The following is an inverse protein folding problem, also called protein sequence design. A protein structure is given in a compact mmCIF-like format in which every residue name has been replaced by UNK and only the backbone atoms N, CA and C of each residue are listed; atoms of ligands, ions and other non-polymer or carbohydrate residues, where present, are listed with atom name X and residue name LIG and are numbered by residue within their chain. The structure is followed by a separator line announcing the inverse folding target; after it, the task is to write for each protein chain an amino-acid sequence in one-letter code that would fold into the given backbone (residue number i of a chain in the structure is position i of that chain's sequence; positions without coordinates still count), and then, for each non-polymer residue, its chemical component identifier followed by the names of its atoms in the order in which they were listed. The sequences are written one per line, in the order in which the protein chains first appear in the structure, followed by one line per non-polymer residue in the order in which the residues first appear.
data_IF_700615355495
#
_entry.id   IF_700615355495
#
_cell.length_a   1.000
_cell.length_b   1.000
_cell.length_c   1.000
_cell.angle_alpha   90.00
_cell.angle_beta   90.00
_cell.angle_gamma   90.00
#
_symmetry.space_group_name_H-M   'P 1'
#
loop_
_entity.id
_entity.type
_entity.pdbx_description
1 polymer ?
#
# COMPACT_ATOMS: atom_id res chain seq x y z
N UNK A 1 4.23 -21.68 -3.57
CA UNK A 1 5.85 -23.13 -3.61
C UNK A 1 6.55 -21.91 -2.75
N UNK A 2 6.68 -22.81 -1.58
CA UNK A 2 7.98 -22.53 -0.36
C UNK A 2 9.56 -23.02 -1.65
N UNK A 3 10.34 -22.38 -1.44
CA UNK A 3 11.21 -22.30 -1.85
C UNK A 3 12.58 -21.59 -1.51
N UNK A 4 13.76 -21.43 -1.73
CA UNK A 4 14.69 -21.06 -1.62
C UNK A 4 15.21 -20.43 -3.16
N UNK A 5 15.78 -19.09 -3.60
CA UNK A 5 15.83 -18.31 -4.55
C UNK A 5 17.18 -17.22 -4.55
N UNK A 6 18.16 -17.22 -5.08
CA UNK A 6 19.42 -16.22 -5.05
C UNK A 6 19.39 -15.15 -6.37
N UNK A 7 18.27 -14.20 -6.41
CA UNK A 7 18.15 -12.68 -6.59
C UNK A 7 19.61 -12.41 -7.65
N UNK A 8 19.31 -11.68 -8.44
CA UNK A 8 20.58 -11.21 -9.79
C UNK A 8 21.22 -10.32 -8.60
N UNK A 9 22.32 -9.79 -8.90
CA UNK A 9 23.05 -8.48 -8.67
C UNK A 9 22.51 -7.36 -9.46
N UNK A 10 22.33 -5.98 -8.72
CA UNK A 10 22.01 -4.73 -9.12
C UNK A 10 20.52 -4.57 -10.21
N UNK A 11 19.45 -5.57 -9.87
CA UNK A 11 18.19 -5.20 -9.92
C UNK A 11 17.41 -3.91 -9.05
N UNK A 12 17.34 -2.85 -10.21
CA UNK A 12 16.74 -1.98 -9.67
C UNK A 12 15.42 -1.88 -8.72
N UNK A 13 14.32 -2.41 -9.51
CA UNK A 13 13.18 -2.85 -8.81
C UNK A 13 12.82 -4.69 -8.50
N UNK A 14 13.59 -5.03 -7.70
CA UNK A 14 13.36 -6.08 -6.94
C UNK A 14 12.09 -7.12 -6.89
N UNK A 15 12.03 -7.86 -7.38
CA UNK A 15 10.22 -8.77 -7.77
C UNK A 15 10.00 -9.41 -6.54
N UNK A 16 10.80 -10.06 -5.65
CA UNK A 16 10.16 -10.77 -4.85
C UNK A 16 10.10 -10.30 -3.50
N UNK A 17 8.72 -10.04 -2.92
CA UNK A 17 8.59 -9.54 -1.03
C UNK A 17 9.46 -10.84 -0.40
N UNK A 18 9.99 -10.12 0.65
CA UNK A 18 10.89 -10.77 1.76
C UNK A 18 10.30 -9.97 2.84
N UNK A 19 9.76 -10.70 3.93
CA UNK A 19 9.16 -10.56 5.11
C UNK A 19 10.39 -10.36 6.32
N UNK A 20 10.90 -9.29 6.80
CA UNK A 20 12.24 -9.22 8.08
C UNK A 20 11.76 -8.28 8.73
N UNK A 21 12.34 -8.28 10.10
CA UNK A 21 11.89 -7.48 11.36
C UNK A 21 10.00 -6.67 11.44
N UNK A 22 9.61 -7.47 11.04
CA UNK A 22 8.29 -7.41 10.87
C UNK A 22 7.58 -6.37 9.75
N UNK A 23 8.70 -5.97 8.81
CA UNK A 23 8.28 -5.51 7.42
C UNK A 23 8.65 -6.02 6.20
N UNK A 24 7.67 -5.31 5.17
CA UNK A 24 7.78 -6.39 3.84
C UNK A 24 8.95 -5.37 2.95
N UNK A 25 9.81 -6.21 2.74
CA UNK A 25 10.99 -5.36 1.74
C UNK A 25 10.83 -6.02 0.71
N UNK A 26 11.73 -5.58 -0.23
CA UNK A 26 11.89 -6.55 -1.58
C UNK A 26 13.30 -6.28 -1.71
N UNK A 27 14.26 -7.19 -1.31
CA UNK A 27 15.78 -7.09 -1.23
C UNK A 27 16.34 -7.87 -2.17
N UNK A 28 17.76 -8.06 -2.54
CA UNK A 28 18.40 -8.71 -3.41
C UNK A 28 19.13 -9.43 -2.68
N UNK A 29 19.17 -9.55 -0.99
CA UNK A 29 20.22 -10.06 -0.31
C UNK A 29 19.75 -10.32 1.00
N UNK A 30 19.25 -11.42 1.72
CA UNK A 30 18.75 -11.39 2.74
C UNK A 30 19.63 -11.10 3.77
N UNK A 31 20.94 -11.46 4.03
CA UNK A 31 21.79 -10.83 5.56
C UNK A 31 21.58 -8.92 4.93
N UNK A 32 21.30 -8.47 3.99
CA UNK A 32 21.87 -6.90 4.26
C UNK A 32 20.17 -6.26 4.75
N UNK A 33 19.06 -7.53 3.92
CA UNK A 33 17.81 -7.11 4.82
C UNK A 33 17.56 -7.21 6.19
N UNK A 34 18.15 -8.18 6.69
CA UNK A 34 18.25 -8.45 8.41
C UNK A 34 19.19 -7.84 8.83
N UNK A 35 20.16 -7.32 8.51
CA UNK A 35 21.12 -6.58 9.69
C UNK A 35 20.88 -4.88 8.65
N UNK A 36 19.82 -4.62 8.36
CA UNK A 36 19.74 -3.28 7.65
C UNK A 36 21.04 -2.60 6.95
N UNK A 37 21.86 -3.21 6.24
CA UNK A 37 23.10 -2.50 5.90
C UNK A 37 22.48 -1.47 4.69
N UNK A 38 23.48 -0.23 4.74
CA UNK A 38 23.35 0.85 4.32
C UNK A 38 24.73 0.43 3.34
N UNK A 39 25.73 -0.01 3.37
CA UNK A 39 26.84 -0.38 1.97
C UNK A 39 26.79 -0.67 1.43
N UNK A 40 27.39 -0.84 -0.02
CA UNK A 40 27.72 -2.31 -0.37
C UNK A 40 27.71 -3.35 -0.25
N UNK A 41 27.47 -4.05 -0.59
CA UNK A 41 26.70 -5.86 -0.48
C UNK A 41 28.25 -6.45 -1.16
N UNK A 42 29.09 -7.27 -0.38
CA UNK A 42 29.93 -8.56 -0.59
C UNK A 42 29.55 -9.55 -0.19
N UNK A 43 27.97 -9.99 0.58
CA UNK A 43 27.80 -11.44 0.61
C UNK A 43 27.77 -11.90 -1.01
N UNK A 44 28.44 -13.40 -0.51
CA UNK A 44 27.86 -14.25 -1.59
C UNK A 44 26.39 -15.37 -1.99
N UNK A 45 26.10 -15.79 -2.77
CA UNK A 45 24.98 -16.31 -3.39
C UNK A 45 24.49 -17.05 -2.00
N UNK A 46 24.74 -17.89 -1.47
CA UNK A 46 24.49 -18.05 0.31
C UNK A 46 23.80 -17.41 1.41
N UNK A 47 24.31 -16.23 1.59
CA UNK A 47 24.22 -15.16 2.11
C UNK A 47 22.82 -14.37 1.76
N UNK A 48 22.75 -14.04 0.57
CA UNK A 48 21.80 -13.50 -0.25
C UNK A 48 20.25 -14.41 -0.46
N UNK A 49 20.66 -15.56 -0.43
CA UNK A 49 19.63 -16.29 -0.87
C UNK A 49 18.57 -15.84 0.00
N UNK A 50 17.12 -15.84 -0.64
CA UNK A 50 16.09 -15.76 0.10
C UNK A 50 15.36 -17.25 0.02
N UNK A 51 14.87 -17.22 0.99
CA UNK A 51 13.88 -18.32 1.76
C UNK A 51 12.34 -18.05 1.94
N UNK A 52 11.11 -18.19 1.25
CA UNK A 52 9.80 -18.24 1.43
C UNK A 52 8.94 -18.47 0.57
N UNK A 53 7.77 -17.56 0.91
CA UNK A 53 6.53 -18.80 -0.31
C UNK A 53 5.99 -17.21 -0.87
N UNK A 54 6.18 -18.09 -2.15
CA UNK A 54 5.42 -17.14 -2.98
C UNK A 54 4.54 -17.98 -3.96
N UNK A 55 3.79 -17.27 -4.47
CA UNK A 55 2.87 -17.75 -5.54
C UNK A 55 3.72 -17.70 -7.10
N UNK A 56 3.47 -18.54 -7.73
CA UNK A 56 4.17 -19.09 -9.28
C UNK A 56 4.48 -17.82 -10.07
N UNK A 57 3.03 -17.27 -10.23
CA UNK A 57 2.72 -16.07 -11.33
C UNK A 57 4.08 -15.27 -10.51
N UNK A 58 5.02 -14.85 -9.42
CA UNK A 58 5.68 -13.67 -8.91
C UNK A 58 7.38 -14.48 -9.69
N UNK A 59 7.27 -15.88 -9.49
CA UNK A 59 8.57 -16.58 -9.52
C UNK A 59 8.66 -16.74 -10.47
N UNK A 60 7.99 -16.87 -11.40
CA UNK A 60 7.70 -16.61 -13.21
C UNK A 60 8.79 -15.41 -13.57
N UNK A 61 8.19 -14.60 -12.96
CA UNK A 61 8.54 -13.30 -13.47
C UNK A 61 9.97 -12.62 -12.81
N UNK A 62 10.35 -13.09 -11.77
CA UNK A 62 11.79 -12.87 -10.71
C UNK A 62 12.56 -13.69 -11.86
N UNK A 63 12.20 -15.20 -11.84
CA UNK A 63 13.12 -16.06 -13.18
C UNK A 63 13.46 -14.58 -14.50
N UNK A 64 12.53 -14.71 -14.73
CA UNK A 64 12.65 -13.84 -16.11
C UNK A 64 13.48 -12.04 -15.75
N UNK A 65 13.40 -12.24 -14.74
CA UNK A 65 14.70 -11.00 -14.00
C UNK A 65 16.01 -11.70 -13.40
N UNK A 66 15.98 -12.67 -14.19
CA UNK A 66 17.37 -13.46 -13.33
C UNK A 66 17.36 -14.33 -12.26
N UNK A 67 16.35 -14.40 -11.31
CA UNK A 67 16.26 -14.84 -10.09
C UNK A 67 16.67 -16.62 -10.36
N UNK A 68 17.47 -17.04 -9.57
CA UNK A 68 17.61 -18.33 -9.60
C UNK A 68 17.00 -19.25 -8.62
N UNK A 69 16.08 -19.82 -8.69
CA UNK A 69 15.65 -20.96 -7.94
C UNK A 69 16.38 -22.41 -7.48
N UNK A 70 16.77 -22.33 -6.23
CA UNK A 70 18.21 -23.02 -5.29
C UNK A 70 17.72 -24.06 -5.29
N UNK A 71 16.34 -24.21 -4.93
CA UNK A 71 15.60 -25.60 -3.90
C UNK A 71 14.27 -25.28 -3.84
N UNK A 72 13.34 -26.32 -3.68
CA UNK A 72 11.89 -25.97 -3.64
C UNK A 72 11.60 -26.78 -2.52
N UNK A 73 10.77 -26.72 -1.73
CA UNK A 73 10.64 -27.52 -0.66
C UNK A 73 9.22 -27.78 -0.83
N UNK A 74 8.38 -27.11 -0.76
CA UNK A 74 6.86 -27.35 -1.20
C UNK A 74 6.18 -26.72 -2.24
N UNK A 75 5.19 -27.51 -2.89
CA UNK A 75 4.33 -26.76 -3.92
C UNK A 75 2.70 -27.61 -3.89
N UNK A 76 2.22 -26.13 -3.58
CA UNK A 76 0.50 -26.72 -3.55
C UNK A 76 0.24 -26.57 -4.76
N UNK A 77 -0.19 -27.44 -5.45
CA UNK A 77 -0.55 -27.61 -7.00
C UNK A 77 -2.39 -27.61 -7.22
N UNK A 78 -2.94 -27.05 -7.89
CA UNK A 78 -4.60 -26.74 -8.37
C UNK A 78 -4.46 -26.99 -10.23
N UNK A 79 -4.76 -28.01 -9.97
CA UNK A 79 -5.04 -28.75 -11.77
C UNK A 79 -5.94 -27.83 -12.37
N UNK A 80 -7.01 -27.24 -11.52
CA UNK A 80 -7.92 -25.89 -12.56
C UNK A 80 -7.52 -24.74 -12.11
N UNK A 81 -7.57 -23.41 -13.05
CA UNK A 81 -7.62 -22.30 -12.63
C UNK A 81 -8.78 -21.67 -13.48
N UNK A 82 -9.96 -20.64 -12.61
CA UNK A 82 -10.59 -20.15 -12.95
C UNK A 82 -10.07 -18.55 -13.28
N UNK A 83 -10.19 -18.70 -14.71
CA UNK A 83 -9.98 -17.22 -15.23
C UNK A 83 -10.75 -16.58 -15.96
N UNK A 84 -11.00 -15.16 -15.74
CA UNK A 84 -11.90 -14.56 -16.47
C UNK A 84 -11.43 -14.16 -17.73
N UNK A 85 -12.45 -14.28 -18.60
CA UNK A 85 -11.61 -14.02 -20.02
C UNK A 85 -12.65 -12.73 -20.49
N UNK A 86 -11.42 -11.73 -20.77
CA UNK A 86 -11.65 -10.33 -21.23
C UNK A 86 -12.34 -10.01 -22.55
N UNK A 87 -11.70 -10.46 -23.28
CA UNK A 87 -12.53 -10.82 -24.74
C UNK A 87 -13.84 -11.19 -24.61
N UNK A 88 -14.18 -12.22 -23.87
CA UNK A 88 -15.54 -12.56 -24.07
C UNK A 88 -16.67 -12.31 -22.93
N UNK A 89 -15.83 -11.53 -21.94
CA UNK A 89 -16.47 -10.85 -20.90
C UNK A 89 -16.94 -11.79 -19.92
N UNK A 90 -16.61 -13.32 -19.91
CA UNK A 90 -17.22 -14.27 -19.28
C UNK A 90 -16.35 -15.45 -18.78
N UNK A 91 -16.93 -16.21 -17.71
CA UNK A 91 -16.26 -17.01 -16.40
C UNK A 91 -15.50 -16.03 -15.47
N UNK A 92 -14.56 -17.02 -14.71
CA UNK A 92 -13.92 -16.21 -13.33
C UNK A 92 -15.25 -16.02 -12.40
N UNK A 93 -14.15 -16.40 -11.06
CA UNK A 93 -15.62 -16.56 -9.81
C UNK A 93 -16.12 -15.40 -9.53
N UNK A 94 -15.75 -14.15 -9.63
CA UNK A 94 -15.94 -12.66 -9.20
C UNK A 94 -16.40 -12.03 -10.00
N UNK A 95 -16.83 -12.59 -11.12
CA UNK A 95 -17.13 -11.36 -12.42
C UNK A 95 -18.32 -10.74 -11.94
N UNK A 96 -19.12 -11.34 -11.82
CA UNK A 96 -20.54 -10.61 -11.35
C UNK A 96 -20.41 -9.78 -9.76
N UNK A 97 -20.06 -10.33 -8.91
CA UNK A 97 -19.76 -9.65 -7.79
C UNK A 97 -18.89 -7.83 -8.25
N UNK A 98 -17.77 -8.28 -9.21
CA UNK A 98 -17.16 -6.90 -9.33
C UNK A 98 -17.81 -6.47 -10.37
N UNK A 99 -18.59 -6.33 -11.60
CA UNK A 99 -19.60 -6.21 -12.37
C UNK A 99 -20.30 -4.94 -11.88
N UNK A 100 -21.48 -5.94 -10.53
CA UNK A 100 -22.26 -5.07 -9.45
C UNK A 100 -21.79 -3.71 -8.76
N UNK A 101 -20.73 -4.22 -8.38
CA UNK A 101 -20.20 -3.20 -7.65
C UNK A 101 -19.33 -1.83 -8.45
N UNK A 102 -18.92 -2.08 -9.80
CA UNK A 102 -18.39 -1.10 -10.28
C UNK A 102 -19.41 -0.40 -11.16
N UNK A 103 -20.41 -1.12 -11.47
CA UNK A 103 -21.76 -0.31 -12.14
C UNK A 103 -21.66 0.63 -11.06
N UNK A 104 -22.32 0.26 -9.80
CA UNK A 104 -22.23 0.65 -9.01
C UNK A 104 -21.87 2.17 -8.31
N UNK A 105 -20.40 1.98 -8.39
CA UNK A 105 -19.29 2.80 -8.21
C UNK A 105 -19.42 4.32 -9.15
N UNK A 106 -19.66 3.65 -10.64
CA UNK A 106 -19.60 4.50 -11.84
C UNK A 106 -20.39 5.06 -12.03
N UNK A 107 -21.50 4.64 -11.73
CA UNK A 107 -22.96 5.28 -11.89
C UNK A 107 -22.68 6.43 -10.56
N UNK A 108 -22.20 6.24 -9.86
CA UNK A 108 -21.78 7.16 -8.08
C UNK A 108 -20.72 8.07 -8.43
N UNK A 109 -19.72 7.53 -9.57
CA UNK A 109 -18.48 8.90 -9.61
C UNK A 109 -19.26 10.55 -10.82
N UNK A 110 -20.24 9.79 -11.32
CA UNK A 110 -21.27 11.08 -11.83
C UNK A 110 -20.39 11.38 -13.68
N UNK A 111 -20.87 11.90 -14.29
CA UNK A 111 -20.29 11.92 -16.16
C UNK A 111 -19.11 12.74 -15.70
N UNK A 112 -17.74 12.02 -16.64
CA UNK A 112 -16.52 12.49 -16.62
C UNK A 112 -16.90 14.33 -17.11
N UNK A 113 -16.14 14.52 -17.12
CA UNK A 113 -15.71 15.97 -17.49
C UNK A 113 -15.55 16.41 -18.92
N UNK A 114 -15.29 15.71 -19.61
CA UNK A 114 -15.56 15.22 -21.39
C UNK A 114 -16.90 15.19 -21.82
N UNK A 115 -17.72 14.43 -21.22
CA UNK A 115 -19.48 14.24 -21.04
C UNK A 115 -20.37 15.58 -21.03
N UNK A 116 -20.37 16.35 -21.38
CA UNK A 116 -20.57 17.35 -21.81
C UNK A 116 -22.05 17.57 -22.82
N UNK A 117 -21.83 16.76 -23.51
CA UNK A 117 -23.85 17.19 -24.15
C UNK A 117 -23.92 15.56 -24.11
N UNK A 118 -25.14 15.53 -24.31
CA UNK A 118 -26.15 13.96 -24.22
C UNK A 118 -25.61 13.05 -25.57
N UNK A 119 -24.52 13.19 -26.69
CA UNK A 119 -24.11 12.35 -27.42
C UNK A 119 -22.69 12.05 -26.94
N UNK A 120 -22.45 12.53 -26.19
CA UNK A 120 -20.60 11.73 -25.40
C UNK A 120 -21.32 11.12 -24.04
N UNK A 121 -22.24 11.53 -23.85
CA UNK A 121 -22.87 10.80 -22.60
C UNK A 121 -22.93 9.27 -23.03
N UNK A 122 -24.00 9.17 -23.87
CA UNK A 122 -24.36 7.89 -24.83
C UNK A 122 -23.03 7.47 -25.18
N UNK A 123 -22.12 7.70 -26.23
CA UNK A 123 -20.75 7.24 -26.55
C UNK A 123 -20.03 6.70 -24.92
N UNK A 124 -19.89 7.70 -24.35
CA UNK A 124 -19.38 7.19 -23.01
C UNK A 124 -20.04 5.50 -22.30
N UNK A 125 -22.04 5.55 -21.88
CA UNK A 125 -21.96 4.54 -21.47
C UNK A 125 -21.71 3.19 -22.86
N UNK A 126 -21.98 3.40 -23.83
CA UNK A 126 -21.62 2.38 -25.05
C UNK A 126 -20.04 1.79 -25.00
N UNK A 127 -19.13 2.80 -24.89
CA UNK A 127 -17.69 2.94 -24.53
C UNK A 127 -17.57 1.95 -23.48
N UNK A 128 -17.97 1.92 -22.37
CA UNK A 128 -18.39 1.31 -20.69
C UNK A 128 -19.10 -0.23 -21.11
N UNK A 129 -19.62 -0.37 -21.46
CA UNK A 129 -20.50 -1.66 -21.59
C UNK A 129 -19.63 -2.29 -22.94
N UNK A 130 -18.97 -1.99 -24.23
CA UNK A 130 -18.28 -2.25 -24.68
C UNK A 130 -16.78 -2.54 -24.44
N UNK A 131 -16.29 -1.81 -23.57
CA UNK A 131 -14.95 -2.50 -22.74
C UNK A 131 -15.36 -3.35 -21.59
N UNK A 132 -16.00 -2.56 -20.63
CA UNK A 132 -16.09 -3.69 -19.26
C UNK A 132 -17.13 -4.59 -19.22
N UNK A 133 -18.11 -4.54 -19.86
CA UNK A 133 -19.39 -5.61 -19.86
C UNK A 133 -20.32 -4.96 -19.33
N UNK A 134 -20.53 -3.97 -18.60
CA UNK A 134 -21.22 -3.34 -17.65
C UNK A 134 -21.98 -2.08 -18.11
N UNK A 135 -23.82 -1.77 -18.40
CA UNK A 135 -23.90 -1.29 -18.89
C UNK A 135 -24.03 -0.44 -17.96
N UNK A 136 -23.96 1.29 -18.13
CA UNK A 136 -24.56 2.29 -16.96
C UNK A 136 -25.83 2.94 -17.24
N UNK A 137 -26.74 2.84 -16.15
CA UNK A 137 -27.78 3.00 -16.26
C UNK A 137 -28.16 4.73 -15.90
N UNK A 138 -27.85 5.02 -14.43
CA UNK A 138 -28.42 5.76 -13.69
C UNK A 138 -26.91 6.56 -13.19
N UNK A 139 -26.41 7.61 -14.14
CA UNK A 139 -25.24 8.17 -13.64
C UNK A 139 -25.37 9.17 -12.83
N UNK A 140 -25.21 9.76 -11.63
CA UNK A 140 -25.69 10.67 -11.06
C UNK A 140 -24.07 10.58 -9.88
N UNK A 141 -23.98 12.09 -9.55
CA UNK A 141 -23.15 11.99 -8.64
C UNK A 141 -23.37 11.49 -7.12
N UNK A 142 -22.99 10.89 -6.51
CA UNK A 142 -23.71 10.28 -5.14
C UNK A 142 -21.67 9.93 -4.34
N UNK A 143 -21.84 10.75 -3.39
CA UNK A 143 -20.31 10.30 -2.84
C UNK A 143 -20.49 9.19 -1.57
N UNK A 144 -21.60 8.92 -1.14
CA UNK A 144 -22.17 8.04 0.13
C UNK A 144 -22.36 6.56 -0.81
N UNK A 145 -23.25 6.44 -1.98
CA UNK A 145 -22.97 5.42 -3.18
C UNK A 145 -21.89 4.65 -3.45
N UNK A 146 -21.23 5.85 -3.95
CA UNK A 146 -19.44 5.28 -4.18
C UNK A 146 -18.55 5.02 -3.25
N UNK A 147 -18.72 5.67 -1.92
CA UNK A 147 -17.77 5.50 -0.42
C UNK A 147 -18.56 3.77 -0.64
N UNK A 148 -19.75 3.35 -0.62
CA UNK A 148 -20.06 1.99 -0.32
C UNK A 148 -19.72 0.64 -1.44
N UNK A 149 -19.64 1.66 -2.78
CA UNK A 149 -19.62 0.43 -3.76
C UNK A 149 -17.88 0.52 -3.75
N UNK A 150 -16.76 1.57 -3.34
CA UNK A 150 -16.02 1.23 -2.99
C UNK A 150 -14.95 0.07 -1.99
N UNK A 151 -15.75 0.48 -1.14
CA UNK A 151 -16.22 -0.29 0.22
C UNK A 151 -16.01 -1.83 0.03
N UNK A 152 -17.00 -2.32 -0.62
CA UNK A 152 -17.58 -3.79 -0.91
C UNK A 152 -16.59 -4.06 -2.42
N UNK A 153 -15.69 -3.48 -2.91
CA UNK A 153 -14.62 -3.33 -3.75
C UNK A 153 -13.87 -4.10 -2.86
N UNK A 154 -13.61 -3.65 -2.45
CA UNK A 154 -11.66 -3.21 -1.62
C UNK A 154 -11.92 -4.27 -0.55
N UNK A 155 -12.72 -4.15 0.42
CA UNK A 155 -12.75 -5.48 1.80
C UNK A 155 -12.70 -6.51 1.42
N UNK A 156 -13.88 -7.23 -0.29
CA UNK A 156 -14.14 -8.44 -0.28
C UNK A 156 -12.42 -9.43 -0.29
N UNK A 157 -11.60 -8.94 -1.19
CA UNK A 157 -10.37 -9.38 -0.77
C UNK A 157 -9.91 -9.13 0.25
N UNK A 158 -10.00 -8.24 1.02
CA UNK A 158 -9.03 -8.46 2.55
C UNK A 158 -9.75 -9.28 3.59
N UNK A 159 -10.89 -10.02 3.20
CA UNK A 159 -11.78 -11.34 3.81
C UNK A 159 -10.67 -12.04 3.98
N UNK A 160 -10.85 -13.10 2.60
CA UNK A 160 -9.91 -13.77 2.21
C UNK A 160 -8.48 -14.23 3.13
N UNK A 161 -7.77 -13.33 3.51
CA UNK A 161 -6.73 -12.83 4.05
C UNK A 161 -6.70 -12.11 5.64
N UNK A 162 -8.17 -12.79 5.98
CA UNK A 162 -8.48 -12.23 7.42
C UNK A 162 -7.88 -13.10 8.32
N UNK A 163 -7.14 -12.71 9.51
CA UNK A 163 -6.69 -13.76 10.72
C UNK A 163 -7.99 -14.64 11.14
N UNK A 164 -7.65 -16.01 11.34
CA UNK A 164 -8.31 -16.98 11.86
C UNK A 164 -8.31 -16.36 13.38
N UNK A 165 -7.01 -16.11 14.10
CA UNK A 165 -7.43 -16.51 15.34
C UNK A 165 -7.61 -14.73 15.57
N UNK A 166 -8.32 -14.18 16.20
CA UNK A 166 -8.28 -12.68 16.27
C UNK A 166 -9.11 -12.89 17.65
N UNK A 167 -8.33 -11.79 18.55
CA UNK A 167 -8.88 -11.83 20.11
C UNK A 167 -9.93 -11.56 20.60
N UNK A 168 -10.53 -12.63 21.35
CA UNK A 168 -12.04 -12.14 22.18
C UNK A 168 -11.90 -11.47 22.76
N UNK A 169 -12.81 -10.71 23.76
CA UNK A 169 -13.03 -9.44 24.68
C UNK A 169 -14.22 -9.71 25.17
N UNK A 170 -14.18 -10.18 26.54
CA UNK A 170 -15.70 -10.21 27.19
C UNK A 170 -15.30 -9.66 28.94
N UNK A 171 -16.06 -7.83 28.93
CA UNK A 171 -16.12 -7.34 30.66
C UNK A 171 -16.85 -8.03 31.00
N UNK A 172 -16.73 -8.36 32.29
CA UNK A 172 -17.55 -8.95 32.92
C UNK A 172 -17.14 -9.18 34.70
N UNK A 173 -17.59 -9.75 35.11
CA UNK A 173 -17.79 -10.11 36.76
C UNK A 173 -17.60 -11.55 37.31
N UNK A 174 -17.48 -12.62 36.06
CA UNK A 174 -18.13 -13.78 35.75
C UNK A 174 -17.26 -14.97 36.24
N UNK A 175 -17.52 -15.55 37.58
CA UNK A 175 -15.72 -16.37 37.91
C UNK A 175 -15.89 -17.36 37.29
N UNK A 176 -17.04 -17.89 37.15
CA UNK A 176 -17.17 -19.06 35.95
C UNK A 176 -16.72 -18.99 34.65
N UNK A 177 -17.16 -17.94 33.85
CA UNK A 177 -16.49 -17.97 32.83
C UNK A 177 -15.07 -17.55 33.09
N UNK A 178 -14.35 -17.16 33.73
CA UNK A 178 -12.85 -16.71 34.31
C UNK A 178 -12.11 -18.43 34.21
N UNK A 179 -12.61 -19.05 35.18
CA UNK A 179 -12.26 -20.44 35.50
C UNK A 179 -12.61 -21.41 34.08
N UNK A 180 -13.36 -21.45 33.73
CA UNK A 180 -13.64 -22.19 32.15
C UNK A 180 -12.46 -21.33 30.99
N UNK A 181 -12.60 -20.02 30.78
CA UNK A 181 -11.12 -19.82 29.89
C UNK A 181 -9.68 -19.86 30.57
N UNK A 182 -9.42 -19.77 31.68
CA UNK A 182 -8.27 -20.31 32.38
C UNK A 182 -7.99 -22.04 32.08
N UNK A 183 -8.89 -22.48 32.77
CA UNK A 183 -9.07 -23.81 32.51
C UNK A 183 -8.94 -24.94 31.41
N UNK A 184 -9.22 -23.68 30.61
CA UNK A 184 -9.11 -24.23 28.74
C UNK A 184 -7.26 -23.72 28.49
N UNK A 185 -7.14 -25.35 28.19
CA UNK A 185 -5.90 -25.38 27.58
C UNK A 185 -5.84 -25.31 26.28
N UNK A 186 -6.60 -25.07 25.03
CA UNK A 186 -6.47 -24.66 24.29
C UNK A 186 -6.30 -23.15 23.91
N UNK A 187 -6.67 -22.38 24.95
CA UNK A 187 -6.40 -20.93 25.47
C UNK A 187 -5.65 -20.29 25.99
N UNK A 188 -5.33 -19.05 25.36
CA UNK A 188 -4.19 -18.56 25.99
C UNK A 188 -5.03 -16.97 26.39
N UNK A 189 -4.95 -16.63 27.64
CA UNK A 189 -5.78 -15.96 28.85
C UNK A 189 -5.55 -14.90 29.00
N UNK A 190 -5.70 -13.35 28.76
CA UNK A 190 -5.28 -12.58 29.43
C UNK A 190 -6.03 -12.00 30.36
N UNK A 191 -5.80 -11.79 31.52
CA UNK A 191 -6.89 -11.04 32.60
C UNK A 191 -6.42 -9.78 32.76
N UNK A 192 -7.13 -8.68 33.20
CA UNK A 192 -6.77 -7.03 33.12
C UNK A 192 -8.08 -6.84 34.01
N UNK A 193 -8.07 -6.51 35.55
CA UNK A 193 -8.76 -6.36 36.52
C UNK A 193 -9.19 -4.91 35.93
N UNK A 194 -10.43 -4.02 35.84
CA UNK A 194 -10.48 -3.08 35.76
C UNK A 194 -10.83 -2.53 36.84
N UNK A 195 -11.96 -3.03 37.76
CA UNK A 195 -12.31 -2.22 39.04
C UNK A 195 -12.47 -3.68 40.30
N UNK A 196 -12.39 -3.45 41.35
CA UNK A 196 -12.45 -5.02 42.69
C UNK A 196 -13.47 -5.71 41.97
N UNK A 197 -14.47 -5.49 41.03
CA UNK A 197 -15.75 -6.26 40.88
C UNK A 197 -15.29 -6.55 39.12
N UNK A 198 -14.47 -5.86 38.41
CA UNK A 198 -15.15 -5.92 37.14
C UNK A 198 -13.42 -6.32 36.32
N UNK A 199 -13.48 -7.48 35.77
CA UNK A 199 -12.38 -7.74 34.89
C UNK A 199 -13.01 -7.96 33.07
N UNK A 200 -11.70 -7.59 32.43
CA UNK A 200 -11.41 -7.69 31.07
C UNK A 200 -10.84 -9.06 30.82
N UNK A 201 -11.40 -9.84 30.11
CA UNK A 201 -10.92 -11.44 29.61
C UNK A 201 -10.78 -11.16 28.35
N UNK A 202 -9.35 -11.11 27.73
CA UNK A 202 -9.05 -11.11 26.37
C UNK A 202 -8.25 -12.54 25.92
N UNK A 203 -8.42 -13.34 25.21
CA UNK A 203 -8.32 -14.57 24.98
C UNK A 203 -8.26 -14.94 23.40
N UNK A 204 -7.35 -15.98 23.29
CA UNK A 204 -6.72 -16.34 21.46
C UNK A 204 -7.02 -17.88 21.54
N UNK A 205 -7.30 -18.75 20.51
CA UNK A 205 -7.00 -19.94 20.66
C UNK A 205 -5.45 -20.14 20.09
N UNK A 206 -4.84 -21.29 21.11
CA UNK A 206 -3.51 -21.50 20.22
C UNK A 206 -3.43 -22.05 19.30
N UNK A 207 -2.31 -21.86 18.53
CA UNK A 207 -2.15 -21.81 17.33
C UNK A 207 -2.54 -23.57 16.87
N UNK A 208 -1.49 -24.52 17.13
CA UNK A 208 -2.51 -25.78 17.54
C UNK A 208 -4.00 -26.09 16.82
N UNK A 209 -5.02 -25.09 17.52
CA UNK A 209 -5.95 -25.08 17.70
C UNK A 209 -6.99 -24.17 16.79
N UNK A 210 -6.30 -23.49 16.02
CA UNK A 210 -7.19 -21.90 15.24
C UNK A 210 -7.74 -23.35 14.35
N UNK A 211 -9.13 -23.00 14.10
CA UNK A 211 -10.03 -23.25 13.32
C UNK A 211 -10.48 -22.40 12.21
N UNK A 212 -9.77 -22.72 10.91
CA UNK A 212 -9.75 -22.08 9.65
C UNK A 212 -11.42 -22.07 9.43
N UNK A 213 -12.05 -20.73 9.69
CA UNK A 213 -13.15 -20.53 8.66
C UNK A 213 -13.45 -20.58 7.50
N UNK A 214 -14.64 -21.18 7.15
CA UNK A 214 -15.02 -21.57 5.59
C UNK A 214 -15.20 -20.45 4.57
N UNK A 215 -14.92 -19.34 5.18
CA UNK A 215 -15.51 -17.91 4.24
C UNK A 215 -13.92 -17.53 4.11
N UNK A 216 -12.71 -17.76 4.19
CA UNK A 216 -11.10 -17.91 3.74
C UNK A 216 -10.85 -18.54 3.00
N UNK A 217 -9.63 -17.82 1.92
CA UNK A 217 -9.18 -18.70 1.45
C UNK A 217 -7.45 -17.46 1.15
N UNK A 218 -6.39 -18.63 1.92
CA UNK A 218 -5.22 -17.68 1.99
C UNK A 218 -4.44 -17.59 -0.23
N UNK A 219 -4.98 -18.76 -0.68
CA UNK A 219 -4.79 -18.74 -1.67
C UNK A 219 -4.92 -17.38 -2.64
N UNK A 220 -6.31 -17.13 -2.84
CA UNK A 220 -7.38 -16.24 -3.42
C UNK A 220 -6.19 -15.26 -2.93
N UNK A 221 -6.04 -15.01 -1.70
CA UNK A 221 -6.26 -13.19 -0.93
C UNK A 221 -4.26 -13.04 -1.72
N UNK A 222 -3.41 -14.49 -1.55
CA UNK A 222 -1.76 -14.60 -2.46
C UNK A 222 -2.27 -13.98 -3.54
N UNK A 223 -2.86 -14.83 -4.52
CA UNK A 223 -2.98 -14.62 -5.82
C UNK A 223 -3.47 -13.07 -6.01
N UNK A 224 -4.46 -12.44 -5.50
CA UNK A 224 -5.22 -11.60 -5.77
C UNK A 224 -3.37 -10.25 -5.48
N UNK A 225 -3.26 -10.20 -4.50
CA UNK A 225 -2.10 -9.41 -3.92
C UNK A 225 -0.72 -9.50 -4.84
N UNK A 226 -0.52 -10.58 -5.43
CA UNK A 226 0.80 -10.68 -6.10
C UNK A 226 0.48 -10.29 -7.34
N UNK A 227 -0.83 -10.64 -7.89
CA UNK A 227 -1.29 -9.76 -9.48
C UNK A 227 -1.47 -8.64 -9.79
N UNK A 228 -1.70 -7.89 -8.33
CA UNK A 228 -1.79 -6.38 -8.23
C UNK A 228 0.06 -6.26 -8.19
N UNK A 229 0.67 -6.82 -7.65
CA UNK A 229 1.64 -6.04 -7.45
C UNK A 229 2.36 -6.27 -8.65
N UNK A 230 2.16 -7.70 -9.46
CA UNK A 230 2.61 -7.58 -11.05
C UNK A 230 2.39 -6.77 -12.19
N UNK A 231 1.35 -6.24 -11.76
CA UNK A 231 0.41 -5.11 -12.39
C UNK A 231 1.04 -3.70 -12.41
N UNK A 232 1.51 -3.49 -11.36
CA UNK A 232 2.34 -2.12 -10.86
C UNK A 232 3.82 -2.24 -11.40
N UNK A 233 4.23 -3.78 -10.81
CA UNK A 233 5.57 -3.60 -11.63
C UNK A 233 5.71 -4.13 -12.99
N UNK A 234 5.06 -4.12 -14.00
CA UNK A 234 4.86 -3.71 -15.43
C UNK A 234 4.98 -2.53 -15.72
N UNK A 235 4.55 -1.44 -14.91
CA UNK A 235 5.10 0.18 -15.37
C UNK A 235 6.59 0.62 -14.87
N UNK A 236 6.55 -0.47 -13.60
CA UNK A 236 8.18 0.22 -12.78
C UNK A 236 9.39 -0.64 -13.67
N UNK A 237 9.33 -1.28 -14.43
CA UNK A 237 10.30 -2.22 -15.11
C UNK A 237 10.26 -1.13 -16.39
N UNK A 238 9.02 -0.63 -16.77
CA UNK A 238 9.51 0.50 -18.33
C UNK A 238 10.15 1.86 -17.79
N UNK A 239 9.51 2.44 -16.66
CA UNK A 239 9.96 3.26 -15.97
C UNK A 239 11.34 3.81 -15.38
N UNK A 240 11.40 2.51 -14.84
CA UNK A 240 13.32 1.93 -14.55
C UNK A 240 13.41 3.17 -13.34
N UNK A 241 14.96 3.80 -13.45
CA UNK A 241 15.49 4.71 -12.89
C UNK A 241 14.55 6.36 -12.39
N UNK A 242 13.47 6.53 -13.73
CA UNK A 242 12.61 7.19 -13.86
C UNK A 242 11.69 7.33 -12.41
N UNK A 243 11.12 5.88 -11.75
CA UNK A 243 10.54 6.21 -10.54
C UNK A 243 11.15 6.87 -9.64
N UNK A 244 10.40 7.76 -9.01
CA UNK A 244 10.66 8.81 -7.35
C UNK A 244 9.97 7.72 -6.37
N UNK A 245 9.09 7.68 -6.65
CA UNK A 245 8.04 6.94 -5.50
C UNK A 245 6.90 5.56 -5.88
N UNK A 246 6.72 5.03 -5.41
CA UNK A 246 5.20 4.26 -5.54
C UNK A 246 4.41 3.55 -4.29
N UNK A 247 3.19 3.60 -4.64
CA UNK A 247 2.75 2.65 -3.01
C UNK A 247 1.86 2.44 -3.58
N UNK A 248 1.29 0.57 -3.55
CA UNK A 248 0.23 -0.23 -3.72
C UNK A 248 -0.22 -0.04 -5.55
N UNK A 249 -0.90 0.82 -5.80
CA UNK A 249 -1.43 0.94 -6.82
C UNK A 249 -0.92 2.73 -7.86
N UNK A 250 -0.32 3.40 -6.81
CA UNK A 250 0.31 4.53 -7.06
C UNK A 250 2.14 4.72 -7.59
N UNK A 251 1.80 5.80 -8.84
CA UNK A 251 3.82 5.61 -9.26
C UNK A 251 3.89 7.32 -9.54
N UNK A 252 4.82 7.64 -8.52
CA UNK A 252 5.26 9.19 -8.95
C UNK A 252 6.75 8.95 -9.95
N UNK A 253 6.62 9.75 -10.95
CA UNK A 253 8.09 9.42 -12.37
C UNK A 253 8.43 10.57 -12.99
N UNK A 254 9.64 10.67 -13.22
CA UNK A 254 10.34 11.76 -14.09
C UNK A 254 9.89 11.43 -15.36
N UNK A 255 8.74 12.28 -15.90
CA UNK A 255 8.28 11.95 -17.38
C UNK A 255 9.27 13.33 -18.35
N UNK A 256 9.77 12.56 -19.77
CA UNK A 256 10.76 13.16 -20.42
C UNK A 256 10.24 12.95 -21.94
N UNK A 257 10.48 14.07 -22.39
CA UNK A 257 9.67 14.02 -23.98
C UNK A 257 10.40 12.70 -24.77
N UNK A 258 9.69 11.60 -25.45
CA UNK A 258 10.23 10.70 -26.65
C UNK A 258 10.00 9.62 -25.37
N UNK A 259 10.65 9.42 -24.25
CA UNK A 259 10.30 8.47 -23.20
C UNK A 259 8.88 7.84 -23.12
N UNK A 260 8.73 6.38 -22.87
CA UNK A 260 7.53 5.70 -22.42
C UNK A 260 7.05 6.66 -20.61
N UNK A 261 5.95 6.89 -20.82
CA UNK A 261 4.98 7.47 -20.01
C UNK A 261 3.57 6.16 -20.16
N UNK A 262 3.03 5.92 -18.87
CA UNK A 262 2.08 5.01 -18.53
C UNK A 262 0.76 5.50 -18.91
N UNK A 263 0.08 4.63 -20.20
CA UNK A 263 -0.98 5.17 -20.79
C UNK A 263 -1.91 5.46 -19.64
N UNK A 264 -2.97 6.80 -19.67
CA UNK A 264 -3.96 7.28 -18.71
C UNK A 264 -4.87 6.53 -19.33
N UNK A 265 -6.37 5.90 -18.59
CA UNK A 265 -7.16 5.55 -18.97
C UNK A 265 -8.15 5.94 -17.87
N UNK A 266 -9.98 5.56 -18.55
CA UNK A 266 -10.98 5.56 -17.50
C UNK A 266 -11.36 4.68 -17.28
N UNK A 267 -11.11 3.40 -17.69
CA UNK A 267 -11.45 2.04 -17.08
C UNK A 267 -10.76 1.09 -15.66
N UNK A 268 -11.40 -0.12 -16.19
CA UNK A 268 -10.71 -0.58 -15.09
C UNK A 268 -9.56 -1.14 -15.17
N UNK A 269 -8.81 -0.83 -13.86
CA UNK A 269 -7.21 -1.61 -14.69
C UNK A 269 -5.89 -0.23 -14.97
N UNK A 270 -6.91 1.05 -15.31
CA UNK A 270 -6.13 2.14 -16.17
C UNK A 270 -5.40 2.74 -15.58
N UNK A 271 -4.44 3.07 -15.19
CA UNK A 271 -3.89 4.22 -14.42
C UNK A 271 -4.92 5.80 -14.83
N UNK A 272 -4.56 6.55 -13.83
CA UNK A 272 -5.07 7.65 -13.36
C UNK A 272 -4.44 8.63 -13.47
N UNK A 273 -4.76 10.03 -13.97
CA UNK A 273 -4.04 11.38 -13.54
C UNK A 273 -4.47 12.20 -12.34
N UNK A 274 -3.78 11.99 -11.21
CA UNK A 274 -4.39 11.93 -10.27
C UNK A 274 -4.10 13.46 -9.83
N UNK A 275 -3.36 14.04 -10.40
CA UNK A 275 -3.17 15.94 -10.95
C UNK A 275 -4.48 16.23 -11.28
N UNK A 276 -4.95 15.93 -12.23
CA UNK A 276 -5.58 16.27 -13.32
C UNK A 276 -7.03 16.86 -12.77
N UNK A 277 -7.50 16.11 -11.77
CA UNK A 277 -8.83 16.74 -10.90
C UNK A 277 -8.52 17.46 -9.88
N UNK A 278 -7.62 17.83 -9.20
CA UNK A 278 -7.48 18.59 -8.43
C UNK A 278 -6.94 20.24 -8.63
N UNK A 279 -5.63 19.70 -10.20
CA UNK A 279 -5.54 21.12 -10.14
C UNK A 279 -5.37 21.82 -11.68
N UNK A 280 -6.08 20.77 -12.52
CA UNK A 280 -6.20 20.75 -14.08
C UNK A 280 -5.58 20.07 -14.56
N UNK A 281 -5.95 19.54 -16.01
CA UNK A 281 -5.38 18.87 -17.15
C UNK A 281 -4.23 19.25 -17.11
N UNK A 282 -2.84 18.89 -17.69
CA UNK A 282 -1.69 19.06 -17.82
C UNK A 282 -1.04 19.70 -16.45
N UNK A 283 -1.48 19.81 -15.54
CA UNK A 283 -0.97 19.97 -14.43
C UNK A 283 0.36 19.29 -14.24
N UNK A 284 1.54 19.61 -13.35
CA UNK A 284 2.61 18.46 -13.14
C UNK A 284 3.84 18.93 -11.62
N UNK A 285 4.22 17.99 -11.23
CA UNK A 285 5.10 18.20 -10.00
C UNK A 285 6.23 18.53 -10.51
N UNK A 286 6.73 20.15 -10.08
CA UNK A 286 7.85 20.85 -10.11
C UNK A 286 9.36 20.04 -9.55
N UNK A 287 8.83 19.95 -8.19
CA UNK A 287 9.69 19.46 -7.26
C UNK A 287 9.00 17.97 -6.54
N UNK A 288 10.03 17.01 -6.15
CA UNK A 288 9.28 15.86 -5.27
C UNK A 288 10.08 15.73 -4.18
N UNK A 289 10.23 15.42 -2.77
CA UNK A 289 10.58 14.93 -1.81
C UNK A 289 10.40 13.95 -0.42
N UNK A 290 10.99 12.78 -1.27
CA UNK A 290 10.79 11.80 0.00
C UNK A 290 11.71 11.92 1.09
N UNK A 291 11.12 11.29 2.70
CA UNK A 291 11.50 11.06 3.70
C UNK A 291 11.24 9.10 3.88
N UNK A 292 10.90 8.62 3.12
CA UNK A 292 10.75 7.24 2.98
C UNK A 292 9.46 6.87 2.82
N UNK A 293 8.84 5.63 3.07
CA UNK A 293 7.52 5.02 2.76
C UNK A 293 6.46 5.77 3.41
N UNK A 294 5.42 6.61 2.55
CA UNK A 294 4.46 7.30 3.29
C UNK A 294 4.61 8.52 4.04
N UNK A 295 6.25 9.22 3.71
CA UNK A 295 6.47 9.99 3.60
C UNK A 295 7.27 10.87 3.07
N UNK A 296 6.15 11.56 1.96
CA UNK A 296 6.57 12.60 1.05
C UNK A 296 5.84 13.75 1.29
N UNK A 297 6.93 14.98 -0.05
CA UNK A 297 6.23 16.20 -0.39
C UNK A 297 6.40 16.41 -1.30
N UNK A 298 5.47 17.10 -1.97
CA UNK A 298 5.72 17.88 -3.86
C UNK A 298 4.99 18.90 -3.55
N UNK A 299 5.95 19.71 -4.70
CA UNK A 299 5.16 21.17 -5.61
C UNK A 299 4.42 20.68 -6.41
N UNK A 300 3.16 21.31 -7.03
CA UNK A 300 2.33 21.35 -8.21
C UNK A 300 2.65 22.63 -8.93
N UNK A 301 2.83 22.91 -10.03
CA UNK A 301 2.14 23.83 -10.72
C UNK A 301 0.99 23.25 -11.43
N UNK A 302 -0.05 24.37 -11.34
CA UNK A 302 -1.65 23.85 -11.51
C UNK A 302 -1.79 24.53 -12.69
N UNK A 303 -2.24 24.20 -13.64
CA UNK A 303 -2.88 25.16 -15.41
C UNK A 303 -4.01 25.57 -14.70
N UNK A 304 -5.20 25.08 -13.69
CA UNK A 304 -6.44 25.76 -13.40
C UNK A 304 -5.99 27.15 -12.96
N UNK A 305 -5.23 26.94 -12.05
CA UNK A 305 -4.94 28.57 -11.19
C UNK A 305 -3.48 29.52 -11.34
N UNK A 306 -2.96 28.92 -12.44
CA UNK A 306 -1.57 29.36 -12.91
C UNK A 306 -0.22 29.21 -11.86
N UNK A 307 -0.47 29.05 -10.72
CA UNK A 307 0.20 28.90 -9.58
C UNK A 307 0.89 27.35 -8.94
N UNK A 308 2.01 27.42 -7.91
CA UNK A 308 2.61 26.28 -7.46
C UNK A 308 1.77 25.93 -6.08
N UNK A 309 1.60 25.14 -5.79
CA UNK A 309 0.56 23.96 -4.42
C UNK A 309 1.69 23.14 -3.74
N UNK A 310 1.99 23.67 -2.99
CA UNK A 310 2.36 22.27 -1.82
C UNK A 310 1.62 21.53 -1.25
N UNK A 311 1.87 20.21 -1.19
CA UNK A 311 1.05 19.15 -0.47
C UNK A 311 2.52 17.98 0.52
N UNK A 312 1.91 18.36 0.91
CA UNK A 312 3.13 17.29 2.28
C UNK A 312 1.77 15.78 3.05
N UNK A 313 2.60 14.81 2.32
CA UNK A 313 1.99 13.63 3.20
C UNK A 313 2.98 12.70 4.17
N UNK A 314 2.69 12.26 5.23
CA UNK A 314 3.31 12.18 6.36
C UNK A 314 2.79 11.33 7.71
N UNK A 315 2.95 9.79 7.17
CA UNK A 315 2.01 8.52 7.90
C UNK A 315 2.62 8.95 9.52
N UNK A 316 1.43 8.46 10.00
CA UNK A 316 1.18 8.69 11.71
C UNK A 316 1.63 9.79 12.04
N UNK A 317 1.39 11.26 11.50
CA UNK A 317 1.17 12.72 12.39
C UNK A 317 -0.48 13.21 11.55
N UNK A 318 -1.20 13.49 12.19
CA UNK A 318 -2.58 13.87 11.28
C UNK A 318 -1.50 15.42 11.34
N UNK A 319 -1.85 16.00 9.96
CA UNK A 319 -1.46 17.16 9.57
C UNK A 319 -2.25 18.59 10.04
N UNK A 320 -2.44 18.82 11.30
CA UNK A 320 -3.23 20.21 11.81
C UNK A 320 -2.51 21.30 10.80
N UNK A 321 -3.01 22.25 10.80
CA UNK A 321 -2.57 23.80 10.74
C UNK A 321 -1.76 24.08 11.03
N UNK A 322 -1.26 23.40 12.62
CA UNK A 322 0.14 23.60 13.79
C UNK A 322 1.04 22.82 13.13
N UNK A 323 0.75 21.29 12.83
CA UNK A 323 1.57 20.45 12.62
C UNK A 323 2.44 20.44 11.03
N UNK A 324 1.28 21.22 10.07
CA UNK A 324 1.52 21.24 8.68
C UNK A 324 2.73 22.75 8.56
N UNK A 325 2.55 23.94 9.59
CA UNK A 325 3.11 24.66 9.74
C UNK A 325 5.03 24.16 9.94
N UNK A 326 4.81 23.26 10.57
CA UNK A 326 6.04 22.63 11.44
C UNK A 326 6.93 21.71 10.02
N UNK A 327 5.66 20.61 9.67
CA UNK A 327 6.03 19.61 8.92
C UNK A 327 5.29 20.08 7.44
N UNK A 328 6.03 20.67 6.54
CA UNK A 328 5.76 20.82 5.33
C UNK A 328 6.88 20.52 4.21
N UNK A 329 6.76 21.05 2.98
CA UNK A 329 7.77 21.01 2.21
C UNK A 329 8.82 21.52 2.03
N UNK A 330 9.12 22.49 2.40
CA UNK A 330 10.18 23.12 3.01
C UNK A 330 11.31 22.99 3.84
N UNK A 331 10.50 22.52 5.14
CA UNK A 331 11.37 21.92 6.05
C UNK A 331 11.90 20.63 5.51
N UNK A 332 10.84 19.71 5.30
CA UNK A 332 10.97 18.08 4.58
C UNK A 332 12.45 18.24 3.58
N UNK A 333 12.61 19.14 2.86
CA UNK A 333 13.75 19.49 1.58
C UNK A 333 14.87 19.46 2.71
N UNK A 334 14.91 20.95 3.56
CA UNK A 334 15.75 21.05 4.43
C UNK A 334 16.61 20.18 4.89
N UNK A 335 15.80 18.99 5.60
CA UNK A 335 16.21 17.84 6.63
C UNK A 335 16.91 17.16 5.43
N UNK A 336 16.43 17.12 4.35
CA UNK A 336 16.95 16.24 3.42
C UNK A 336 18.28 17.00 2.70
N UNK A 337 18.56 17.74 2.98
CA UNK A 337 19.70 18.96 2.32
C UNK A 337 20.97 18.12 3.55
N UNK A 338 20.31 18.57 4.67
CA UNK A 338 21.17 17.95 5.82
C UNK A 338 21.95 17.06 5.70
N UNK A 339 20.86 15.44 5.36
CA UNK A 339 21.55 14.29 5.43
C UNK A 339 22.57 14.16 4.38
N UNK A 340 22.10 15.01 3.04
CA UNK A 340 22.61 14.46 1.80
C UNK A 340 23.74 15.48 2.02
N UNK A 341 24.21 16.48 2.61
CA UNK A 341 25.19 17.21 2.11
C UNK A 341 26.31 16.87 3.32
N UNK A 342 25.70 16.08 4.32
CA UNK A 342 26.59 15.86 5.07
C UNK A 342 27.03 16.40 6.60
N UNK A 343 26.06 17.92 6.34
CA UNK A 343 26.54 18.95 7.50
C UNK A 343 25.31 18.34 8.76
N UNK A 344 24.62 17.19 8.87
CA UNK A 344 23.54 17.03 9.96
C UNK A 344 24.26 15.70 10.75
N UNK A 345 24.44 16.52 11.76
CA UNK A 345 24.95 15.68 13.36
C UNK A 345 23.28 14.98 13.20
N UNK A 346 23.22 13.59 13.04
CA UNK A 346 21.64 13.04 13.61
C UNK A 346 20.43 13.16 14.25
N UNK A 347 20.19 14.41 14.26
CA UNK A 347 18.83 15.03 15.24
C UNK A 347 18.35 16.46 14.84
N UNK A 348 18.14 16.54 13.50
CA UNK A 348 17.05 17.59 13.28
C UNK A 348 15.65 17.04 13.18
N UNK A 349 15.27 17.47 14.76
CA UNK A 349 14.10 16.58 14.90
C UNK A 349 12.85 17.75 15.16
N UNK A 350 11.83 17.55 14.37
CA UNK A 350 10.46 18.40 14.11
C UNK A 350 10.08 17.77 15.51
N UNK A 351 9.67 18.60 16.65
CA UNK A 351 8.57 18.05 17.52
C UNK A 351 7.41 18.55 17.22
N UNK A 352 6.21 17.84 17.26
CA UNK A 352 5.07 18.57 16.96
C UNK A 352 4.20 17.96 18.35
N UNK A 353 3.71 19.00 19.08
CA UNK A 353 3.12 18.85 20.18
C UNK A 353 1.30 18.93 19.80
N UNK A 354 0.63 18.31 20.22
CA UNK A 354 -0.91 18.21 20.26
C UNK A 354 -1.24 18.58 22.03
N UNK A 355 -1.48 19.45 22.38
CA UNK A 355 -2.04 20.35 23.40
C UNK A 355 -3.40 19.37 23.95
N UNK A 356 -3.80 19.09 22.89
CA UNK A 356 -5.18 18.19 23.29
C UNK A 356 -5.45 17.13 22.43
N UNK A 357 -4.86 15.93 23.03
CA UNK A 357 -4.82 14.66 22.18
C UNK A 357 -5.64 13.68 23.00
N UNK A 358 -6.69 12.99 21.99
CA UNK A 358 -7.12 11.66 23.47
C UNK A 358 -6.65 10.82 23.24
N UNK A 359 -6.07 9.97 24.64
CA UNK A 359 -4.99 9.20 24.50
C UNK A 359 -5.79 8.11 25.50
N UNK A 360 -5.41 7.15 25.25
CA UNK A 360 -5.96 5.34 25.85
C UNK A 360 -4.95 4.94 27.28
N UNK A 361 -4.97 5.09 28.66
CA UNK A 361 -3.87 5.35 29.33
C UNK A 361 -4.36 4.17 30.39
N UNK A 362 -4.06 2.93 30.22
CA UNK A 362 -4.96 1.54 31.15
C UNK A 362 -6.17 1.37 30.07
N UNK A 363 -6.85 0.32 30.98
CA UNK A 363 -7.86 -0.05 30.34
C UNK A 363 -9.17 0.59 30.19
N UNK A 364 -9.93 1.22 29.29
CA UNK A 364 -11.27 2.07 29.53
C UNK A 364 -11.22 2.96 29.71
N UNK A 365 -10.00 3.71 30.13
CA UNK A 365 -9.64 5.12 30.90
C UNK A 365 -9.13 6.18 29.20
N UNK A 366 -10.00 6.67 29.16
CA UNK A 366 -9.70 7.56 28.09
C UNK A 366 -9.87 9.34 28.72
N UNK A 367 -8.54 10.09 28.21
CA UNK A 367 -8.02 10.89 29.08
C UNK A 367 -7.61 12.18 28.04
N UNK A 368 -7.72 13.91 27.90
CA UNK A 368 -7.55 14.37 27.31
C UNK A 368 -5.64 14.55 27.82
N UNK A 369 -4.99 14.78 27.02
CA UNK A 369 -3.97 15.10 27.18
C UNK A 369 -2.80 15.63 26.42
N UNK A 370 -1.71 16.39 26.48
CA UNK A 370 -0.57 16.76 25.66
C UNK A 370 0.06 15.82 25.14
N UNK A 371 0.23 15.64 23.88
CA UNK A 371 0.71 13.93 22.99
C UNK A 371 2.22 14.99 22.32
N UNK A 372 3.25 14.33 22.58
CA UNK A 372 4.68 14.73 21.55
C UNK A 372 4.91 14.25 20.51
N UNK A 373 4.78 14.04 19.66
CA UNK A 373 5.45 13.69 18.27
C UNK A 373 6.99 13.97 18.24
N UNK A 374 7.62 12.95 17.26
CA UNK A 374 8.73 13.64 16.83
C UNK A 374 9.01 13.33 15.35
N UNK A 375 8.92 14.25 14.52
CA UNK A 375 8.93 13.90 13.20
C UNK A 375 10.41 13.59 12.76
N UNK A 376 11.09 12.54 12.30
CA UNK A 376 12.22 12.47 11.14
C UNK A 376 12.67 11.77 9.89
N UNK A 377 13.09 12.16 8.99
CA UNK A 377 13.72 11.03 7.88
C UNK A 377 13.71 10.11 8.33
N UNK A 378 13.62 8.60 7.81
CA UNK A 378 13.62 7.34 7.59
C UNK A 378 13.82 6.29 6.80
N UNK A 379 14.94 5.93 6.55
CA UNK A 379 15.42 5.31 5.41
C UNK A 379 15.59 3.87 5.58
N UNK A 380 14.17 2.55 6.10
CA UNK A 380 14.52 1.58 6.59
C UNK A 380 14.45 0.96 5.51
N UNK A 381 13.92 0.79 4.38
CA UNK A 381 13.56 -0.07 3.19
C UNK A 381 13.83 -0.36 1.84
N UNK A 382 14.81 0.74 1.43
CA UNK A 382 15.96 1.02 0.72
C UNK A 382 17.11 1.26 1.13
N UNK A 383 18.29 1.26 0.21
CA UNK A 383 19.67 1.95 0.43
C UNK A 383 19.56 4.04 0.27
N UNK A 384 19.56 4.61 0.74
CA UNK A 384 19.91 5.41 0.53
C UNK A 384 21.68 5.96 -0.42
N UNK A 385 21.09 6.34 -1.47
CA UNK A 385 22.19 6.90 -2.55
C UNK A 385 21.93 8.30 -2.63
N UNK A 386 23.03 9.41 -2.09
CA UNK A 386 23.48 10.45 -2.38
C UNK A 386 23.45 10.70 -3.38
N UNK A 387 23.90 10.37 -4.98
CA UNK A 387 24.34 10.41 -6.02
C UNK A 387 23.07 10.31 -6.94
N UNK A 388 21.54 9.85 -6.36
CA UNK A 388 20.60 9.65 -7.45
C UNK A 388 19.66 10.37 -6.43
N UNK A 389 20.71 11.59 -5.88
CA UNK A 389 19.61 13.07 -5.17
C UNK A 389 18.73 13.64 -6.60
N UNK A 390 17.91 13.98 -6.80
CA UNK A 390 17.15 15.03 -7.90
C UNK A 390 17.84 16.47 -7.29
N UNK A 391 19.04 16.71 -6.43
CA UNK A 391 19.26 17.79 -6.98
C UNK A 391 18.91 19.07 -8.00
N UNK A 392 18.29 19.94 -8.13
CA UNK A 392 18.36 20.97 -8.92
C UNK A 392 18.57 20.58 -10.40
N UNK A 393 17.31 19.98 -10.71
CA UNK A 393 16.68 20.12 -12.53
C UNK A 393 16.19 21.43 -12.05
N UNK A 394 16.97 22.99 -12.12
CA UNK A 394 15.78 23.80 -12.63
C UNK A 394 15.82 23.84 -13.72
N UNK A 395 14.33 23.41 -13.83
CA UNK A 395 13.53 23.38 -15.42
C UNK A 395 13.51 24.77 -15.60
N UNK A 396 14.39 25.40 -16.27
CA UNK A 396 14.48 26.73 -16.86
C UNK A 396 13.84 25.82 -18.41
N UNK A 397 12.71 26.94 -18.68
CA UNK A 397 11.99 26.57 -19.87
C UNK A 397 13.25 26.59 -20.69
#
# INVERSE_FOLDING_TARGET
MYCRVVPPRKLYHPVLPYRTGHKLLFPLCRKCAEEKQQSSCHHDDSDRALEGTWVTLELEKAVKKGYRIVEIFEVWHFDEFAQYNTEKKEGGLFADYINTFLKMKQEADGWPSSCDTEDKRKEYVEAYAAREGVRLENVEKNEGRRCLAKLMLNSFWGKFGQRDNLPRKEICNDISLLMKLVGDTSKEVTINRITEEIIELTWTDKETFVETGSNKNIFIAAYTTAQARLKLYYYLERLDERVLYFDTDSIIYVSREGLYDPPIGSFLGDMTDELAKPFGEGSYITRFVSGGPKNYAYEVYSTKTKQKTTHCKVRGITLTPDAARKVNFDTMSKLLDHITNGTSKEEEKITIIKEHDIVRKGIGKVYTAATKKTYRIVYDKRLFNPTLTPYHTDIEV
#
